data_IF_199456540099
#
_entry.id   IF_199456540099
#
_cell.length_a   1.000
_cell.length_b   1.000
_cell.length_c   1.000
_cell.angle_alpha   90.00
_cell.angle_beta   90.00
_cell.angle_gamma   90.00
#
_symmetry.space_group_name_H-M   'P 1'
#
loop_
_entity.id
_entity.type
_entity.pdbx_description
1 polymer ?
#
# COMPACT_ATOMS: atom_id res chain seq x y z
N UNK A 1 -11.12 24.10 17.24
CA UNK A 1 -11.97 22.97 16.65
C UNK A 1 -10.94 21.92 16.17
N UNK A 2 -9.77 21.06 16.45
CA UNK A 2 -8.46 20.59 15.91
C UNK A 2 -9.40 18.73 15.01
N UNK A 3 -10.25 18.68 13.73
CA UNK A 3 -10.39 17.77 13.10
C UNK A 3 -8.56 17.29 12.62
N UNK A 4 -7.90 16.90 12.88
CA UNK A 4 -6.64 16.86 12.35
C UNK A 4 -6.35 15.01 12.20
N UNK A 5 -6.70 14.55 13.65
CA UNK A 5 -6.44 13.04 13.53
C UNK A 5 -7.17 12.10 12.72
N UNK A 6 -8.28 11.95 12.38
CA UNK A 6 -8.74 11.07 11.78
C UNK A 6 -8.60 10.61 10.08
N UNK A 7 -8.00 11.57 9.35
CA UNK A 7 -7.66 10.92 7.95
C UNK A 7 -6.41 10.23 8.34
N UNK A 8 -5.64 10.36 8.62
CA UNK A 8 -4.12 10.38 8.91
C UNK A 8 -4.11 9.16 9.63
N UNK A 9 -4.38 8.73 11.02
CA UNK A 9 -4.93 7.39 11.60
C UNK A 9 -5.34 6.37 10.97
N UNK A 10 -6.46 6.74 10.97
CA UNK A 10 -6.63 5.29 9.64
C UNK A 10 -5.72 5.23 8.45
N UNK A 11 -5.86 6.28 7.50
CA UNK A 11 -4.81 6.03 6.23
C UNK A 11 -3.30 4.89 6.49
N UNK A 12 -3.17 5.23 7.83
CA UNK A 12 -1.78 4.59 8.66
C UNK A 12 -2.08 3.13 9.12
N UNK A 13 -3.25 3.27 9.73
CA UNK A 13 -4.29 1.91 9.54
C UNK A 13 -4.48 0.71 8.64
N UNK A 14 -4.90 1.71 7.69
CA UNK A 14 -5.41 0.65 6.48
C UNK A 14 -4.05 0.26 5.49
N UNK A 15 -2.80 1.15 5.71
CA UNK A 15 -1.85 0.34 5.51
C UNK A 15 -1.18 -0.29 5.99
N UNK A 16 -1.51 -0.32 7.23
CA UNK A 16 -0.55 -1.50 8.38
C UNK A 16 -1.73 -3.28 8.21
N UNK A 17 -3.01 -3.16 7.97
CA UNK A 17 -3.65 -3.63 7.31
C UNK A 17 -3.52 -4.49 6.15
N UNK A 18 -2.79 -3.85 5.15
CA UNK A 18 -2.41 -3.98 3.99
C UNK A 18 -0.91 -4.72 3.95
N UNK A 19 -0.23 -4.20 4.78
CA UNK A 19 1.37 -4.79 4.59
C UNK A 19 1.00 -5.94 5.63
N UNK A 20 0.48 -6.64 6.80
CA UNK A 20 0.34 -7.66 6.83
C UNK A 20 -0.58 -8.93 6.29
N UNK A 21 -1.46 -8.29 5.57
CA UNK A 21 -2.02 -9.35 4.68
C UNK A 21 -1.37 -9.55 3.35
N UNK A 22 -0.86 -8.89 2.96
CA UNK A 22 -0.09 -8.91 1.27
C UNK A 22 1.27 -10.39 2.04
N UNK A 23 1.77 -9.87 3.50
CA UNK A 23 2.74 -10.50 4.12
C UNK A 23 2.32 -12.20 4.48
N UNK A 24 1.18 -12.25 4.94
CA UNK A 24 0.83 -13.40 5.70
C UNK A 24 0.59 -14.61 4.46
N UNK A 25 -0.51 -13.98 3.47
CA UNK A 25 -0.44 -14.31 1.85
C UNK A 25 0.99 -15.25 1.01
N UNK A 26 2.11 -14.17 1.16
CA UNK A 26 3.35 -14.70 0.72
C UNK A 26 3.76 -15.45 1.67
N UNK A 27 3.74 -15.48 2.60
CA UNK A 27 3.88 -17.05 3.86
C UNK A 27 3.39 -18.02 3.96
N UNK A 28 2.33 -17.93 3.60
CA UNK A 28 1.44 -19.17 2.86
C UNK A 28 2.04 -19.98 1.51
N UNK A 29 2.17 -19.12 0.47
CA UNK A 29 2.37 -19.20 -0.56
C UNK A 29 3.76 -20.27 -0.71
N UNK A 30 4.75 -19.34 0.12
CA UNK A 30 6.21 -20.09 0.70
C UNK A 30 6.25 -21.13 0.93
N UNK A 31 5.15 -21.18 2.27
CA UNK A 31 5.07 -22.27 2.88
C UNK A 31 5.08 -23.42 1.91
N UNK A 32 3.71 -23.22 0.97
CA UNK A 32 3.19 -24.77 0.53
C UNK A 32 3.90 -24.76 -1.09
N UNK A 33 4.80 -23.74 -1.19
CA UNK A 33 6.27 -23.94 -1.96
C UNK A 33 7.47 -24.31 -2.05
N UNK A 34 7.26 -24.91 -0.49
CA UNK A 34 8.94 -25.16 0.28
C UNK A 34 9.63 -24.21 -0.63
N UNK A 35 9.62 -22.60 -0.15
CA UNK A 35 10.85 -21.86 -0.79
C UNK A 35 11.49 -21.57 0.18
N UNK A 36 12.99 -21.46 -0.22
CA UNK A 36 13.65 -21.24 1.26
C UNK A 36 14.12 -19.73 1.16
N UNK A 37 13.59 -18.54 0.34
CA UNK A 37 14.02 -17.56 0.33
C UNK A 37 12.25 -16.72 0.61
N UNK A 38 12.43 -16.09 1.65
CA UNK A 38 11.31 -15.07 2.25
C UNK A 38 11.21 -13.64 1.62
N UNK A 39 10.25 -13.15 1.84
CA UNK A 39 9.67 -11.89 1.46
C UNK A 39 10.83 -10.54 1.87
N UNK A 40 11.76 -10.98 2.88
CA UNK A 40 12.33 -10.06 4.07
C UNK A 40 13.49 -10.38 3.39
N UNK A 41 13.84 -10.84 2.79
CA UNK A 41 15.58 -11.62 2.01
C UNK A 41 15.55 -10.32 0.87
N UNK A 42 14.31 -10.00 0.27
CA UNK A 42 14.42 -8.98 -0.87
C UNK A 42 14.42 -7.72 -0.72
N UNK A 43 15.43 -6.79 -1.18
CA UNK A 43 16.45 -5.55 -0.81
C UNK A 43 14.81 -4.73 -1.45
N UNK A 44 14.66 -3.48 -1.04
CA UNK A 44 13.59 -2.57 -0.91
C UNK A 44 12.98 -2.05 0.08
N UNK A 45 11.90 -1.13 0.00
CA UNK A 45 11.08 -0.75 0.87
C UNK A 45 9.94 -2.11 0.71
N UNK A 46 8.76 -1.93 1.56
CA UNK A 46 7.50 -2.49 1.72
C UNK A 46 7.16 -2.95 0.21
N UNK A 47 6.82 -1.71 -0.32
CA UNK A 47 5.85 -2.21 -1.74
C UNK A 47 7.01 -2.70 -2.83
N UNK A 48 8.26 -2.38 -2.99
CA UNK A 48 9.19 -2.88 -4.01
C UNK A 48 9.76 -4.37 -4.02
N UNK A 49 9.69 -4.95 -1.93
CA UNK A 49 10.38 -6.29 -1.86
C UNK A 49 8.67 -6.97 -1.78
N UNK A 50 7.90 -6.71 -1.42
CA UNK A 50 6.47 -7.27 -2.20
C UNK A 50 6.62 -7.53 -3.52
N UNK A 51 6.24 -6.06 -4.46
CA UNK A 51 6.16 -6.61 -6.20
C UNK A 51 7.38 -7.22 -6.90
N UNK A 52 8.40 -7.37 -6.06
CA UNK A 52 9.62 -8.21 -6.52
C UNK A 52 9.66 -9.89 -5.72
N UNK A 53 9.39 -10.04 -4.79
CA UNK A 53 8.91 -11.16 -4.42
C UNK A 53 7.84 -12.16 -5.40
N UNK A 54 6.21 -11.86 -4.80
CA UNK A 54 4.91 -11.95 -5.65
C UNK A 54 5.61 -12.31 -7.21
N UNK A 55 5.91 -10.82 -7.99
CA UNK A 55 6.53 -11.35 -9.41
C UNK A 55 7.75 -12.70 -9.84
N UNK A 56 8.53 -12.31 -9.13
CA UNK A 56 9.27 -13.09 -9.35
C UNK A 56 10.19 -14.48 -8.93
N UNK A 57 9.26 -14.82 -7.41
CA UNK A 57 9.53 -15.69 -6.45
C UNK A 57 8.68 -16.48 -6.76
N UNK A 58 7.27 -15.78 -6.00
CA UNK A 58 5.86 -17.10 -6.04
C UNK A 58 5.48 -17.02 -7.27
N UNK A 59 6.13 -16.46 -8.78
CA UNK A 59 5.37 -16.23 -9.97
C UNK A 59 3.56 -16.10 -9.95
N UNK A 60 3.48 -15.18 -8.93
CA UNK A 60 1.90 -14.61 -8.80
C UNK A 60 1.77 -13.20 -8.70
N UNK A 61 0.86 -12.51 -9.36
CA UNK A 61 0.76 -11.15 -9.66
C UNK A 61 -0.06 -10.61 -7.96
N UNK A 62 0.55 -9.26 -7.47
CA UNK A 62 0.69 -8.82 -6.14
C UNK A 62 -0.86 -7.98 -6.45
N UNK A 63 -1.05 -7.51 -7.97
CA UNK A 63 -2.28 -6.40 -7.97
C UNK A 63 -2.28 -6.61 -9.25
N UNK A 64 -3.46 -7.00 -9.42
CA UNK A 64 -4.41 -7.60 -11.04
C UNK A 64 -4.60 -5.96 -11.69
N UNK A 65 -4.98 -5.33 -11.10
CA UNK A 65 -5.15 -3.37 -12.34
C UNK A 65 -3.55 -2.82 -11.26
N UNK A 66 -3.64 -2.01 -12.77
CA UNK A 66 -2.56 -0.82 -12.35
C UNK A 66 -3.34 0.32 -11.46
N UNK A 67 -4.35 0.76 -11.61
CA UNK A 67 -5.46 1.52 -11.15
C UNK A 67 -5.32 1.06 -8.80
N UNK A 68 -5.61 -0.30 -8.72
CA UNK A 68 -4.67 -0.76 -7.43
C UNK A 68 -3.71 -0.34 -7.12
N UNK A 69 -2.48 -0.63 -7.58
CA UNK A 69 -1.46 -0.79 -8.29
C UNK A 69 -0.74 0.93 -7.36
N UNK A 70 -1.50 1.91 -8.50
CA UNK A 70 -1.29 3.33 -7.88
C UNK A 70 -1.55 3.72 -6.23
N UNK A 71 -3.18 3.20 -6.28
CA UNK A 71 -3.54 3.87 -4.99
C UNK A 71 -2.77 3.41 -3.82
N UNK A 72 -2.36 2.08 -3.91
CA UNK A 72 -1.66 1.62 -2.84
C UNK A 72 -0.29 1.89 -2.77
N UNK A 73 0.60 2.71 -4.16
CA UNK A 73 1.77 3.44 -3.93
C UNK A 73 0.93 5.07 -3.02
N UNK A 74 -0.11 5.50 -3.46
CA UNK A 74 -0.34 6.81 -2.84
C UNK A 74 -0.44 6.92 -1.13
N UNK A 75 -1.17 5.26 -1.10
CA UNK A 75 -1.14 4.89 0.51
C UNK A 75 0.40 5.29 1.40
N UNK A 76 0.88 4.46 0.46
CA UNK A 76 2.58 4.16 1.19
C UNK A 76 3.03 5.70 1.23
N UNK A 77 2.91 6.33 0.61
CA UNK A 77 3.27 7.80 0.45
C UNK A 77 3.10 8.37 1.77
N UNK A 78 1.55 8.83 1.56
CA UNK A 78 0.50 9.63 2.96
C UNK A 78 0.85 9.11 4.22
N UNK A 79 1.00 7.58 4.37
CA UNK A 79 1.49 6.68 5.34
C UNK A 79 2.71 7.34 6.23
N UNK A 80 4.01 7.37 5.34
CA UNK A 80 5.35 7.63 5.17
C UNK A 80 5.34 8.54 5.70
N UNK A 81 4.66 10.00 5.11
CA UNK A 81 4.44 11.24 5.57
C UNK A 81 4.03 11.79 7.21
N UNK A 82 2.68 10.50 7.29
CA UNK A 82 1.53 10.59 8.26
C UNK A 82 2.54 10.29 9.97
N UNK A 83 3.07 8.79 9.20
CA UNK A 83 3.33 8.37 10.96
C UNK A 83 5.16 8.39 10.97
N UNK A 84 5.90 9.10 9.67
CA UNK A 84 7.14 9.35 10.58
C UNK A 84 7.51 11.02 10.93
N UNK A 85 6.79 11.82 9.94
CA UNK A 85 7.28 13.02 10.23
C UNK A 85 5.43 14.11 10.16
N UNK A 86 5.07 13.20 10.92
CA UNK A 86 3.16 13.41 11.47
C UNK A 86 2.48 15.13 10.38
N UNK A 87 2.95 14.15 8.92
CA UNK A 87 2.14 15.25 7.67
C UNK A 87 3.05 16.61 7.54
N UNK A 88 4.06 16.83 8.04
CA UNK A 88 4.69 17.78 7.42
C UNK A 88 5.85 18.33 6.40
N UNK A 89 5.49 18.83 5.70
CA UNK A 89 5.78 19.14 4.47
C UNK A 89 7.65 19.25 4.28
N UNK A 90 7.75 20.51 5.27
CA UNK A 90 9.00 20.89 5.92
C UNK A 90 10.34 19.51 5.79
N UNK A 91 9.74 18.79 6.89
CA UNK A 91 10.43 17.07 7.21
C UNK A 91 10.21 16.21 5.93
N UNK A 92 9.37 15.92 5.09
CA UNK A 92 9.62 15.15 3.90
C UNK A 92 11.08 15.36 3.15
N UNK A 93 11.34 14.64 2.71
CA UNK A 93 12.17 14.39 1.50
C UNK A 93 12.17 14.86 0.28
N UNK A 94 13.12 15.42 -0.69
CA UNK A 94 12.77 15.94 -1.72
C UNK A 94 11.71 15.15 -3.06
N UNK A 95 12.19 14.33 -2.95
CA UNK A 95 10.98 13.29 -3.94
C UNK A 95 9.97 13.03 -3.35
N UNK A 96 9.74 12.86 -1.84
CA UNK A 96 8.01 13.06 -1.39
C UNK A 96 7.44 14.29 -1.72
N UNK A 97 8.40 15.14 -1.31
CA UNK A 97 7.68 16.38 -1.28
C UNK A 97 6.92 16.99 -2.55
N UNK A 98 7.59 16.63 -3.80
CA UNK A 98 7.51 16.80 -5.30
C UNK A 98 6.65 15.35 -5.68
N UNK A 99 6.23 14.91 -5.17
CA UNK A 99 5.13 13.83 -5.03
C UNK A 99 3.99 14.57 -4.64
N UNK A 100 3.88 15.17 -3.34
CA UNK A 100 2.74 15.44 -2.76
C UNK A 100 2.37 16.63 -3.59
N UNK A 101 3.51 17.75 -3.80
CA UNK A 101 3.06 19.17 -5.09
C UNK A 101 2.53 18.46 -6.24
N UNK A 102 2.67 17.37 -7.13
CA UNK A 102 2.51 17.04 -8.45
C UNK A 102 0.75 16.50 -7.94
N UNK A 103 0.53 15.56 -7.11
CA UNK A 103 -0.91 15.24 -6.50
C UNK A 103 -1.66 16.28 -6.52
N UNK A 104 -1.31 17.51 -5.49
CA UNK A 104 -1.65 19.02 -5.46
C UNK A 104 -1.94 19.73 -6.94
N UNK A 105 -1.44 19.97 -8.23
CA UNK A 105 -1.64 20.55 -9.10
C UNK A 105 -2.73 19.67 -9.75
N UNK A 106 -2.39 18.48 -9.78
CA UNK A 106 -3.65 17.59 -10.63
C UNK A 106 -4.79 17.70 -9.77
N UNK A 107 -5.50 18.31 -8.81
CA UNK A 107 -6.25 18.17 -7.96
C UNK A 107 -6.99 16.97 -7.46
N UNK A 108 -5.62 16.12 -6.85
CA UNK A 108 -6.67 14.55 -6.77
C UNK A 108 -7.43 14.51 -5.26
N UNK A 109 -7.17 15.70 -4.55
CA UNK A 109 -7.96 16.31 -3.30
C UNK A 109 -6.97 15.81 -2.28
N UNK A 110 -5.42 16.01 -2.42
CA UNK A 110 -4.35 15.71 -1.42
C UNK A 110 -4.11 17.63 -1.21
N UNK A 111 -3.80 18.15 -0.73
CA UNK A 111 -3.78 19.56 -0.74
C UNK A 111 -2.47 19.68 0.43
N UNK A 112 -2.20 20.96 0.98
CA UNK A 112 -0.75 21.63 1.47
C UNK A 112 -1.85 22.98 1.98
N UNK A 113 -1.71 23.02 3.64
CA UNK A 113 -1.81 23.82 4.10
C UNK A 113 -1.63 24.30 5.09
N UNK A 114 -0.33 25.22 5.46
CA UNK A 114 0.00 25.70 6.29
C UNK A 114 1.38 25.38 7.01
N UNK A 115 1.75 24.10 5.44
CA UNK A 115 3.53 23.60 5.39
C UNK A 115 2.83 21.74 6.12
N UNK A 116 1.08 21.48 6.70
CA UNK A 116 0.67 20.13 6.23
C UNK A 116 -0.14 19.76 5.27
N UNK A 117 0.30 18.10 5.28
CA UNK A 117 -0.63 17.33 4.22
C UNK A 117 -1.74 17.47 4.46
N UNK A 118 -3.05 17.72 4.25
CA UNK A 118 -4.07 17.66 4.08
C UNK A 118 -5.15 16.72 2.84
N UNK A 119 -5.70 16.03 3.24
CA UNK A 119 -6.31 14.63 2.36
C UNK A 119 -8.27 14.95 2.83
N UNK A 120 -8.49 15.07 1.38
CA UNK A 120 -10.36 15.16 1.30
C UNK A 120 -10.74 14.26 1.47
N UNK A 121 -11.86 13.84 2.08
CA UNK A 121 -12.70 12.37 2.37
C UNK A 121 -12.51 11.78 1.14
N UNK A 122 -13.36 12.77 0.30
CA UNK A 122 -13.62 11.77 -1.52
C UNK A 122 -11.89 10.98 -1.30
N UNK A 123 -10.82 11.33 -1.42
CA UNK A 123 -9.41 10.74 -1.77
C UNK A 123 -8.92 9.71 -1.09
N UNK A 124 -9.47 9.79 0.17
CA UNK A 124 -9.52 9.08 1.35
C UNK A 124 -10.23 7.43 1.17
N UNK A 125 -11.51 7.79 0.72
CA UNK A 125 -12.61 6.97 0.52
C UNK A 125 -12.18 6.07 -0.98
N UNK A 126 -11.41 6.69 -1.64
CA UNK A 126 -11.11 6.47 -3.07
C UNK A 126 -10.40 5.56 -2.59
N UNK A 127 -9.13 6.01 -2.00
CA UNK A 127 -8.14 4.65 -1.72
C UNK A 127 -8.51 3.69 -1.00
N UNK A 128 -9.18 3.68 0.19
CA UNK A 128 -9.69 2.65 0.82
C UNK A 128 -10.17 1.93 0.01
N UNK A 129 -11.71 2.62 -0.72
CA UNK A 129 -12.11 1.19 -1.71
C UNK A 129 -11.18 0.21 -2.46
N UNK A 130 -10.38 1.13 -3.35
CA UNK A 130 -9.53 0.17 -4.35
C UNK A 130 -8.28 -0.20 -3.56
N UNK A 131 -8.11 -0.05 -2.39
CA UNK A 131 -6.77 -0.89 -1.70
C UNK A 131 -7.50 -1.77 -1.13
N UNK A 132 -8.61 -1.96 -0.60
CA UNK A 132 -9.51 -3.09 0.31
C UNK A 132 -10.29 -3.61 -1.05
N UNK A 133 -10.41 -3.59 -2.15
CA UNK A 133 -10.65 -4.36 -3.01
C UNK A 133 -9.95 -5.02 -3.38
N UNK A 134 -8.32 -4.47 -3.94
CA UNK A 134 -7.38 -5.22 -4.50
C UNK A 134 -6.78 -6.20 -3.18
N UNK A 135 -7.00 -5.77 -1.70
CA UNK A 135 -6.82 -6.96 -1.02
C UNK A 135 -7.67 -8.41 -0.99
N UNK A 136 -9.11 -7.92 -1.21
CA UNK A 136 -9.64 -8.52 -0.91
C UNK A 136 -9.73 -9.88 -2.54
N UNK A 137 -9.48 -9.33 -3.92
CA UNK A 137 -9.09 -9.43 -4.79
C UNK A 137 -7.49 -10.64 -4.83
N UNK A 138 -6.99 -10.06 -4.41
CA UNK A 138 -5.49 -11.14 -3.69
C UNK A 138 -5.64 -12.60 -2.87
N UNK A 139 -6.80 -12.06 -2.21
CA UNK A 139 -7.50 -13.19 -1.25
C UNK A 139 -7.90 -14.37 -1.70
N UNK A 140 -9.09 -13.81 -2.93
CA UNK A 140 -9.82 -14.60 -3.84
C UNK A 140 -8.57 -15.74 -4.92
N UNK A 141 -7.93 -14.89 -5.52
CA UNK A 141 -6.71 -15.54 -6.48
C UNK A 141 -6.21 -16.72 -5.81
N UNK A 142 -5.58 -15.74 -4.72
CA UNK A 142 -5.15 -17.23 -3.83
C UNK A 142 -5.97 -17.88 -2.97
N UNK A 143 -6.89 -17.94 -2.58
CA UNK A 143 -7.88 -19.55 -1.85
C UNK A 143 -8.36 -20.22 -3.54
N UNK A 144 -8.43 -19.90 -4.45
CA UNK A 144 -8.22 -20.26 -5.81
C UNK A 144 -6.85 -21.09 -6.81
N UNK A 145 -5.85 -20.07 -6.01
CA UNK A 145 -4.71 -21.00 -6.78
C UNK A 145 -4.11 -22.47 -4.95
N UNK A 146 -4.74 -22.08 -4.37
CA UNK A 146 -4.61 -23.26 -2.82
C UNK A 146 -5.56 -24.00 -2.99
N UNK A 147 -6.54 -24.09 -3.61
CA UNK A 147 -7.83 -25.13 -4.09
C UNK A 147 -7.10 -26.02 -5.01
N UNK A 148 -6.60 -25.80 -6.59
CA UNK A 148 -6.07 -26.09 -7.24
C UNK A 148 -4.76 -27.31 -6.60
N UNK A 149 -4.32 -26.69 -6.06
CA UNK A 149 -2.92 -27.12 -5.69
C UNK A 149 -3.22 -28.85 -4.61
N UNK A 150 -4.33 -28.61 -3.43
CA UNK A 150 -4.86 -28.93 -2.41
C UNK A 150 -5.65 -30.41 -3.26
N UNK A 151 -6.21 -30.25 -4.32
CA UNK A 151 -6.74 -31.18 -5.25
C UNK A 151 -5.99 -31.84 -6.47
N UNK A 152 -4.48 -31.70 -6.73
CA UNK A 152 -3.80 -32.04 -7.40
C UNK A 152 -2.53 -33.05 -6.63
#
# INVERSE_FOLDING_TARGET
MLAWSDPAEFLVSLYAVYESAVTEVAVLMQKKLSIGISIKDIKGDFLERSKKYYKHILKFELCSENNAWQRVNMLAELRNAFAHVNGRMEMLNQKSRQKIYNWEKQKTGITTYSGYIVCDAKVVSDISQVVSASLKDLLDRYKQWDDIRTNA
#
